data_IF_272036246139
#
_entry.id   IF_272036246139
#
_cell.length_a   1.000
_cell.length_b   1.000
_cell.length_c   1.000
_cell.angle_alpha   90.00
_cell.angle_beta   90.00
_cell.angle_gamma   90.00
#
_symmetry.space_group_name_H-M   'P 1'
#
loop_
_entity.id
_entity.type
_entity.pdbx_description
1 polymer ?
#
# COMPACT_ATOMS: atom_id res chain seq x y z
N UNK A 1 -12.37 31.02 10.16
CA UNK A 1 -12.26 30.10 8.66
C UNK A 1 -11.77 28.77 8.74
N UNK A 2 -12.75 27.83 8.24
CA UNK A 2 -12.85 26.50 9.01
C UNK A 2 -11.01 26.04 7.86
N UNK A 3 -10.40 24.90 8.34
CA UNK A 3 -8.89 24.28 8.14
C UNK A 3 -9.57 24.18 6.58
N UNK A 4 -8.56 24.16 5.86
CA UNK A 4 -8.74 23.81 4.23
C UNK A 4 -8.77 22.17 3.96
N UNK A 5 -9.00 21.56 3.80
CA UNK A 5 -9.19 20.22 2.98
C UNK A 5 -7.62 19.83 2.68
N UNK A 6 -6.63 18.88 2.78
CA UNK A 6 -5.52 18.54 1.93
C UNK A 6 -5.82 17.44 1.51
N UNK A 7 -6.36 16.55 2.39
CA UNK A 7 -6.18 14.79 1.26
C UNK A 7 -7.37 14.27 2.20
N UNK A 8 -8.18 13.04 1.82
CA UNK A 8 -9.35 11.89 2.17
C UNK A 8 -8.76 10.92 2.09
N UNK A 9 -9.15 10.23 2.28
CA UNK A 9 -9.37 8.88 2.05
C UNK A 9 -8.85 7.67 3.19
N UNK A 10 -9.47 6.15 3.27
CA UNK A 10 -9.41 5.29 3.90
C UNK A 10 -8.49 4.63 4.17
N UNK A 11 -7.66 4.87 5.69
CA UNK A 11 -6.40 3.97 6.85
C UNK A 11 -7.15 3.32 7.69
N UNK A 12 -6.09 2.07 8.06
CA UNK A 12 -6.75 1.44 8.88
C UNK A 12 -5.75 2.16 9.96
N UNK A 13 -6.51 3.04 11.04
CA UNK A 13 -6.10 3.19 12.41
C UNK A 13 -5.61 2.28 13.94
N UNK A 14 -4.74 2.36 14.18
CA UNK A 14 -4.95 1.49 15.76
C UNK A 14 -5.89 2.13 16.89
N UNK A 15 -6.58 1.67 17.42
CA UNK A 15 -7.28 2.15 18.68
C UNK A 15 -6.63 2.51 19.90
N UNK A 16 -6.72 3.39 20.44
CA UNK A 16 -6.21 3.82 21.67
C UNK A 16 -6.39 3.09 23.17
N UNK A 17 -7.04 2.32 23.21
CA UNK A 17 -7.87 1.53 24.46
C UNK A 17 -7.85 -0.03 24.19
N UNK A 18 -7.83 -0.57 22.89
CA UNK A 18 -8.04 -2.13 22.84
C UNK A 18 -6.71 -2.58 21.89
N UNK A 19 -6.17 -1.70 21.67
CA UNK A 19 -5.11 -1.96 20.38
C UNK A 19 -5.39 -2.10 19.00
N UNK A 20 -6.90 -2.45 18.89
CA UNK A 20 -7.64 -3.09 17.47
C UNK A 20 -7.82 -2.25 16.27
N UNK A 21 -7.29 -2.55 15.12
CA UNK A 21 -6.77 -1.96 14.30
C UNK A 21 -8.56 -2.11 13.56
N UNK A 22 -8.69 -0.48 13.03
CA UNK A 22 -10.11 -0.69 12.15
C UNK A 22 -9.82 0.45 10.69
N UNK A 23 -10.54 -0.02 9.53
CA UNK A 23 -10.83 0.71 8.32
C UNK A 23 -11.35 1.62 9.07
N UNK A 24 -11.03 3.01 9.19
CA UNK A 24 -11.64 4.75 9.34
C UNK A 24 -11.36 5.55 8.31
N UNK A 25 -12.64 6.13 7.62
CA UNK A 25 -12.27 7.20 6.74
C UNK A 25 -11.39 8.79 7.14
N UNK A 26 -10.28 8.76 7.04
CA UNK A 26 -9.16 9.62 7.39
C UNK A 26 -9.84 11.33 6.51
N UNK A 27 -9.20 12.19 7.23
CA UNK A 27 -9.26 13.50 6.74
C UNK A 27 -7.72 14.51 6.57
N UNK A 28 -6.99 14.84 6.40
CA UNK A 28 -6.31 15.70 6.59
C UNK A 28 -6.74 16.92 6.36
N UNK A 29 -6.57 17.75 7.25
CA UNK A 29 -6.83 19.28 7.04
C UNK A 29 -5.51 19.88 7.60
N UNK A 30 -5.47 21.44 7.07
CA UNK A 30 -4.33 22.36 7.77
C UNK A 30 -4.00 22.07 8.78
N UNK A 31 -4.84 22.07 10.26
CA UNK A 31 -3.90 21.93 11.33
C UNK A 31 -4.09 20.75 12.33
N UNK A 32 -4.91 19.85 11.65
CA UNK A 32 -4.86 18.39 12.00
C UNK A 32 -5.59 17.17 11.23
N UNK A 33 -5.54 16.17 12.22
CA UNK A 33 -6.28 14.85 11.04
C UNK A 33 -7.17 14.56 11.97
N UNK A 34 -8.50 14.07 11.03
CA UNK A 34 -9.98 14.09 11.72
C UNK A 34 -9.94 12.38 11.02
N UNK A 35 -10.78 11.98 12.32
CA UNK A 35 -11.01 10.44 11.28
C UNK A 35 -12.36 9.81 11.83
N UNK A 36 -13.02 9.12 10.74
CA UNK A 36 -14.79 9.11 10.95
C UNK A 36 -14.88 7.49 10.65
N UNK A 37 -15.74 6.93 10.88
CA UNK A 37 -16.03 5.29 10.55
C UNK A 37 -16.62 5.11 9.21
N UNK A 38 -16.95 6.01 8.86
CA UNK A 38 -17.66 6.24 7.24
C UNK A 38 -17.46 7.47 7.04
N UNK A 39 -17.01 7.65 5.27
CA UNK A 39 -16.87 9.21 4.50
C UNK A 39 -18.57 9.62 5.24
N UNK A 40 -19.54 9.47 4.93
CA UNK A 40 -20.58 9.68 5.15
C UNK A 40 -21.34 10.35 6.37
N UNK A 41 -20.21 9.99 7.78
CA UNK A 41 -20.58 10.80 9.04
C UNK A 41 -20.26 12.02 8.89
N UNK A 42 -20.92 12.54 9.06
CA UNK A 42 -20.82 14.10 9.75
C UNK A 42 -20.27 14.63 10.76
N UNK A 43 -19.92 13.88 11.60
CA UNK A 43 -19.20 14.15 13.18
C UNK A 43 -17.63 13.17 12.91
N UNK A 44 -16.45 13.75 13.24
CA UNK A 44 -15.14 12.92 13.33
C UNK A 44 -15.51 12.12 14.82
N UNK A 45 -15.21 11.21 14.95
CA UNK A 45 -14.19 9.97 16.15
C UNK A 45 -13.93 10.61 16.74
N UNK A 46 -12.76 11.68 16.17
CA UNK A 46 -12.06 12.31 16.87
C UNK A 46 -10.93 13.17 15.92
N UNK A 47 -9.97 13.89 16.72
CA UNK A 47 -9.26 14.86 15.88
C UNK A 47 -7.86 14.57 16.68
N UNK A 48 -6.65 14.77 16.12
CA UNK A 48 -5.48 15.13 15.92
C UNK A 48 -4.81 16.20 15.31
N UNK A 49 -4.47 17.04 16.53
CA UNK A 49 -3.90 18.24 16.12
C UNK A 49 -2.45 18.25 15.63
N UNK A 50 -1.83 18.73 14.56
CA UNK A 50 -0.78 19.01 13.87
C UNK A 50 0.12 19.79 14.68
N UNK A 51 -0.17 20.90 15.07
CA UNK A 51 0.78 21.71 15.70
C UNK A 51 1.83 20.86 16.82
N UNK A 52 3.07 21.10 16.63
CA UNK A 52 4.18 20.40 16.92
C UNK A 52 4.04 18.78 17.35
N UNK A 53 3.53 17.84 16.52
CA UNK A 53 3.28 16.92 16.09
C UNK A 53 4.39 15.81 15.45
N UNK A 54 5.28 15.34 16.21
CA UNK A 54 5.97 14.22 14.90
C UNK A 54 6.01 13.37 13.98
N UNK A 55 6.59 12.85 12.83
CA UNK A 55 5.39 12.09 12.14
C UNK A 55 7.04 11.12 11.66
N UNK A 56 6.56 9.30 12.06
CA UNK A 56 7.40 8.46 11.90
C UNK A 56 6.78 7.63 10.70
N UNK A 57 7.92 7.60 9.76
CA UNK A 57 7.42 7.02 8.22
C UNK A 57 7.30 5.26 8.56
N UNK A 58 8.65 5.08 9.45
CA UNK A 58 8.95 3.75 9.57
C UNK A 58 8.60 3.11 10.65
N UNK A 59 7.49 2.49 11.08
CA UNK A 59 7.34 2.01 12.05
C UNK A 59 7.67 -0.13 12.05
N UNK A 60 8.47 -0.33 12.45
CA UNK A 60 8.95 -1.74 12.37
C UNK A 60 8.34 -2.25 13.80
N UNK A 61 7.59 -1.77 14.73
CA UNK A 61 7.06 -2.22 16.08
C UNK A 61 5.88 -3.18 15.60
N UNK A 62 5.75 -3.37 14.24
CA UNK A 62 4.38 -3.93 13.66
C UNK A 62 4.93 -4.86 12.62
N UNK A 63 5.57 -6.19 13.41
CA UNK A 63 6.43 -7.47 12.09
C UNK A 63 5.48 -7.78 11.16
N UNK A 64 4.13 -8.22 11.44
CA UNK A 64 2.72 -8.22 10.44
C UNK A 64 2.08 -7.04 9.53
N UNK A 65 2.42 -5.73 9.88
CA UNK A 65 1.43 -4.54 9.36
C UNK A 65 2.51 -3.92 8.27
N UNK A 66 2.49 -4.15 7.02
CA UNK A 66 3.57 -3.34 6.29
C UNK A 66 2.48 -1.84 6.10
N UNK A 67 3.66 -1.22 5.26
CA UNK A 67 3.21 0.40 5.36
C UNK A 67 2.58 1.30 6.84
N UNK A 68 2.77 0.83 7.99
CA UNK A 68 2.22 1.95 9.04
C UNK A 68 2.89 2.88 9.10
N UNK A 69 3.08 4.12 9.28
CA UNK A 69 3.48 5.53 10.05
C UNK A 69 2.68 5.82 11.53
N UNK A 70 3.60 6.59 12.18
CA UNK A 70 3.10 7.07 13.42
C UNK A 70 3.35 8.66 13.40
N UNK A 71 2.03 9.22 14.46
CA UNK A 71 2.08 10.30 14.85
C UNK A 71 2.52 10.54 16.50
N UNK A 72 3.14 11.37 16.69
CA UNK A 72 3.29 11.81 17.82
C UNK A 72 3.15 12.75 18.47
N UNK A 73 2.05 13.11 18.72
CA UNK A 73 1.32 14.92 19.25
C UNK A 73 2.35 15.16 20.31
N UNK A 74 2.20 16.28 20.61
CA UNK A 74 3.02 17.02 21.77
C UNK A 74 2.49 16.89 23.15
N UNK A 75 1.35 16.19 23.03
CA UNK A 75 0.92 15.56 25.05
C UNK A 75 1.88 14.11 24.63
N UNK A 76 2.73 13.85 24.08
CA UNK A 76 3.08 12.57 23.85
C UNK A 76 2.22 11.02 23.72
N UNK A 77 1.18 11.60 23.02
CA UNK A 77 0.18 10.27 22.59
C UNK A 77 0.97 10.08 21.13
N UNK A 78 0.89 8.61 20.74
CA UNK A 78 0.97 7.87 19.67
C UNK A 78 0.32 7.67 18.77
N UNK A 79 -0.07 7.66 17.49
CA UNK A 79 -0.90 7.53 16.70
C UNK A 79 -0.59 6.89 15.29
N UNK A 80 -1.58 6.20 15.43
CA UNK A 80 -0.37 4.67 13.87
C UNK A 80 -2.05 4.57 12.95
N UNK A 81 -1.31 4.63 11.60
CA UNK A 81 -1.87 4.50 10.73
C UNK A 81 -1.50 3.54 9.24
N UNK A 82 -1.59 2.55 8.87
CA UNK A 82 -1.57 2.15 8.03
C UNK A 82 -2.35 1.97 6.58
N UNK A 83 -1.82 2.32 5.61
CA UNK A 83 -1.90 2.16 4.46
C UNK A 83 -2.05 1.12 3.67
N UNK A 84 -2.85 1.05 2.83
CA UNK A 84 -3.02 -0.20 2.09
C UNK A 84 -1.89 -0.51 1.04
N UNK A 85 -1.30 0.45 0.77
CA UNK A 85 0.25 0.18 -0.37
C UNK A 85 0.68 1.63 -0.20
N UNK A 86 2.71 0.97 -0.67
CA UNK A 86 3.44 2.00 0.02
C UNK A 86 3.27 3.41 -0.82
N UNK A 87 2.95 3.71 -1.84
CA UNK A 87 2.74 4.76 -2.31
C UNK A 87 1.78 5.39 -1.32
N UNK A 88 1.11 4.49 -1.64
CA UNK A 88 -0.38 5.66 -0.26
C UNK A 88 0.18 5.92 0.55
N UNK A 89 1.25 5.52 1.43
CA UNK A 89 1.69 5.64 2.82
C UNK A 89 2.30 6.90 2.63
N UNK A 90 3.31 6.28 1.49
CA UNK A 90 4.20 8.20 1.13
C UNK A 90 3.40 9.12 0.90
N UNK A 91 2.79 9.03 -0.08
CA UNK A 91 1.51 10.26 -0.37
C UNK A 91 0.75 11.10 0.90
N UNK A 92 0.55 9.63 2.06
CA UNK A 92 0.35 10.77 3.04
C UNK A 92 1.14 11.20 3.87
N UNK A 93 2.20 10.52 4.53
CA UNK A 93 3.66 10.96 5.30
C UNK A 93 3.92 12.18 3.98
N UNK A 94 4.09 12.54 3.34
CA UNK A 94 4.47 13.55 2.29
C UNK A 94 3.80 14.94 2.71
N UNK A 95 2.22 14.82 2.83
CA UNK A 95 1.30 15.99 2.71
C UNK A 95 1.38 15.92 4.47
N UNK A 96 1.45 14.86 5.55
CA UNK A 96 1.43 15.72 7.02
C UNK A 96 2.82 16.48 6.90
N UNK A 97 3.68 16.17 6.58
CA UNK A 97 4.92 16.46 6.80
C UNK A 97 5.04 17.91 6.14
N UNK A 98 4.81 17.94 5.31
CA UNK A 98 3.92 19.71 4.62
C UNK A 98 2.92 20.37 5.63
N UNK A 99 1.84 19.71 6.27
CA UNK A 99 0.75 20.50 6.46
C UNK A 99 1.65 20.86 7.91
N UNK A 100 2.43 20.23 9.15
CA UNK A 100 3.13 20.41 10.22
C UNK A 100 4.08 21.39 10.14
N UNK A 101 4.88 21.58 8.78
CA UNK A 101 5.97 22.38 8.94
C UNK A 101 5.26 24.24 7.91
N UNK A 102 3.86 23.89 7.59
CA UNK A 102 3.54 25.21 6.65
C UNK A 102 2.35 25.31 8.58
N UNK A 103 1.85 24.93 9.43
CA UNK A 103 1.72 25.45 10.79
C UNK A 103 2.61 26.24 11.73
N UNK A 104 4.12 25.51 11.66
CA UNK A 104 5.13 26.09 12.24
C UNK A 104 5.91 27.59 12.21
N UNK A 105 5.69 27.62 10.73
CA UNK A 105 5.56 28.79 10.43
C UNK A 105 4.77 29.64 10.05
N UNK A 106 3.43 29.42 10.58
CA UNK A 106 2.70 30.42 10.29
C UNK A 106 2.13 30.76 8.99
N UNK A 107 1.98 29.90 7.84
CA UNK A 107 1.58 30.02 6.47
C UNK A 107 0.36 29.00 6.39
N UNK A 108 -1.03 29.23 5.86
CA UNK A 108 -1.49 28.72 5.41
C UNK A 108 -0.98 27.90 3.51
N UNK A 109 -1.27 26.16 4.14
CA UNK A 109 -1.23 25.22 2.84
C UNK A 109 -1.52 25.85 1.60
N UNK A 110 -0.65 25.67 1.16
CA UNK A 110 -0.84 26.25 -0.52
C UNK A 110 -0.30 24.68 -1.54
N UNK A 111 -1.45 23.97 -2.40
CA UNK A 111 -1.31 23.29 -3.30
C UNK A 111 -0.93 24.05 -4.35
N UNK A 112 0.50 24.70 -4.28
CA UNK A 112 1.53 24.79 -5.67
C UNK A 112 1.60 24.59 -6.23
N UNK A 113 1.27 23.61 -7.67
CA UNK A 113 2.27 22.81 -8.41
C UNK A 113 3.47 22.89 -8.48
N UNK A 114 4.06 22.48 -7.96
CA UNK A 114 5.89 22.31 -7.93
C UNK A 114 6.44 21.93 -9.34
N UNK A 115 6.66 23.24 -9.97
CA UNK A 115 7.46 23.69 -10.41
C UNK A 115 8.27 24.39 -10.25
N UNK A 116 9.86 24.03 -10.17
CA UNK A 116 11.20 24.72 -9.74
C UNK A 116 11.14 24.36 -7.93
N UNK A 117 11.29 23.26 -7.31
CA UNK A 117 11.84 23.32 -5.81
C UNK A 117 13.38 24.08 -5.69
N UNK A 118 14.28 24.86 -4.63
CA UNK A 118 15.64 24.74 -4.45
C UNK A 118 16.01 23.88 -4.07
N UNK A 119 17.07 23.75 -4.44
CA UNK A 119 18.08 22.33 -4.13
C UNK A 119 17.99 22.31 -2.80
N UNK A 120 18.26 21.12 -2.20
CA UNK A 120 19.47 21.07 -0.87
C UNK A 120 19.94 19.87 -1.33
N UNK A 121 21.32 19.88 -0.89
CA UNK A 121 22.12 18.48 -1.73
C UNK A 121 21.90 17.41 -1.06
N UNK A 122 21.32 16.28 -2.05
CA UNK A 122 21.91 14.92 -2.34
C UNK A 122 21.79 14.05 -1.21
N UNK A 123 20.74 13.68 -0.75
CA UNK A 123 20.40 12.43 -0.23
C UNK A 123 19.37 11.71 -1.54
N UNK A 124 19.40 10.09 -1.88
CA UNK A 124 18.69 9.48 -2.83
C UNK A 124 17.44 9.55 -2.17
N UNK A 125 16.78 9.62 -3.20
CA UNK A 125 15.40 10.00 -3.25
C UNK A 125 14.63 7.87 -3.35
N UNK A 126 14.69 7.34 -1.96
CA UNK A 126 14.50 6.05 -2.10
C UNK A 126 12.81 6.02 -2.53
N UNK A 127 12.15 6.45 -2.58
CA UNK A 127 10.64 6.63 -3.73
C UNK A 127 10.90 6.36 -4.90
N UNK A 128 11.78 7.53 -5.43
CA UNK A 128 12.73 7.49 -6.67
C UNK A 128 13.19 6.26 -7.27
N UNK A 129 14.14 6.16 -6.19
CA UNK A 129 14.83 4.88 -6.49
C UNK A 129 14.14 3.49 -6.33
N UNK A 130 13.52 3.26 -5.67
CA UNK A 130 12.69 2.17 -5.52
C UNK A 130 11.33 1.83 -7.16
N UNK A 131 10.67 3.19 -7.31
CA UNK A 131 10.53 3.17 -8.88
C UNK A 131 11.37 2.52 -9.45
N UNK A 132 12.03 3.17 -9.69
CA UNK A 132 13.20 2.43 -10.67
C UNK A 132 13.59 1.43 -10.45
N UNK A 133 14.35 1.10 -9.35
CA UNK A 133 14.62 -0.82 -9.25
C UNK A 133 12.68 -2.03 -9.54
N UNK A 134 11.85 -1.14 -9.51
CA UNK A 134 10.80 -1.54 -9.97
C UNK A 134 10.06 -1.84 -11.92
N UNK A 135 11.10 -1.10 -12.69
CA UNK A 135 10.77 -0.97 -13.81
C UNK A 135 11.01 -2.29 -14.65
N UNK A 136 10.15 -2.35 -15.26
CA UNK A 136 9.92 -3.69 -16.17
C UNK A 136 11.19 -4.42 -16.80
N UNK A 137 11.79 -3.34 -17.58
CA UNK A 137 12.88 -3.57 -18.46
C UNK A 137 14.57 -3.27 -18.21
N UNK A 138 14.72 -2.34 -17.11
CA UNK A 138 15.91 -1.95 -16.67
C UNK A 138 16.18 -1.98 -15.26
N UNK A 139 14.75 -2.26 -14.13
CA UNK A 139 14.70 -2.70 -12.97
C UNK A 139 15.35 -3.89 -12.24
N UNK A 140 15.42 -4.20 -10.96
CA UNK A 140 15.80 -5.30 -10.64
C UNK A 140 15.21 -6.17 -10.88
N UNK A 141 15.46 -7.83 -11.17
CA UNK A 141 14.87 -8.84 -12.08
C UNK A 141 14.27 -9.70 -10.61
N UNK A 142 12.79 -9.58 -10.54
CA UNK A 142 12.16 -10.18 -9.78
C UNK A 142 12.15 -11.87 -10.15
N UNK A 143 12.66 -12.87 -9.56
CA UNK A 143 12.85 -14.09 -10.26
C UNK A 143 12.01 -15.43 -8.83
N UNK A 144 12.30 -16.72 -9.66
CA UNK A 144 11.33 -17.42 -8.66
C UNK A 144 12.99 -18.34 -8.39
N UNK A 145 13.27 -18.49 -6.77
CA UNK A 145 13.75 -18.75 -6.60
C UNK A 145 13.50 -20.31 -5.33
N UNK A 146 14.21 -21.24 -5.51
CA UNK A 146 14.22 -22.74 -4.74
C UNK A 146 15.89 -22.82 -3.56
N UNK A 147 15.01 -22.63 -2.55
CA UNK A 147 15.99 -22.84 -1.52
C UNK A 147 15.49 -23.84 -0.15
N UNK A 148 15.95 -25.08 -0.01
CA UNK A 148 15.23 -25.92 1.17
C UNK A 148 14.43 -26.57 1.18
N UNK A 149 13.79 -26.91 -0.23
CA UNK A 149 12.27 -26.90 -0.55
C UNK A 149 11.43 -26.90 -0.48
N UNK A 150 11.64 -24.75 -0.13
CA UNK A 150 10.92 -23.82 -0.13
C UNK A 150 10.60 -22.67 -1.45
N UNK A 151 9.81 -22.83 -2.36
CA UNK A 151 10.04 -21.83 -3.44
C UNK A 151 9.44 -20.24 -2.69
N UNK A 152 10.37 -19.23 -3.44
CA UNK A 152 9.92 -18.33 -3.06
C UNK A 152 9.86 -17.35 -4.29
N UNK A 153 8.54 -16.74 -4.75
CA UNK A 153 7.95 -16.29 -5.94
C UNK A 153 9.01 -14.61 -5.66
N UNK A 154 8.77 -13.78 -6.81
CA UNK A 154 8.46 -12.62 -7.32
C UNK A 154 10.40 -11.90 -5.95
N UNK A 155 11.35 -13.00 -6.04
CA UNK A 155 12.28 -12.45 -5.12
C UNK A 155 13.21 -12.13 -5.89
N UNK A 156 14.17 -11.19 -5.18
CA UNK A 156 15.91 -11.41 -5.44
C UNK A 156 16.81 -11.44 -4.58
N UNK A 157 17.88 -11.52 -4.71
CA UNK A 157 18.96 -11.80 -3.97
C UNK A 157 19.60 -10.41 -3.22
N UNK A 158 20.06 -10.63 -2.04
CA UNK A 158 20.75 -9.06 -1.20
C UNK A 158 21.68 -9.23 -2.52
N UNK A 159 22.93 -9.63 -2.96
CA UNK A 159 23.95 -9.14 -3.96
C UNK A 159 23.14 -8.59 -5.26
N UNK A 160 22.23 -8.77 -5.57
CA UNK A 160 21.64 -8.26 -7.37
C UNK A 160 21.03 -6.80 -7.14
N UNK A 161 20.48 -6.46 -5.40
CA UNK A 161 20.33 -5.07 -5.24
C UNK A 161 21.49 -4.46 -5.47
N UNK A 162 22.47 -4.56 -5.01
CA UNK A 162 24.12 -4.21 -4.14
C UNK A 162 24.38 -3.68 -6.13
N UNK A 163 24.68 -5.00 -6.89
CA UNK A 163 24.70 -5.02 -8.21
C UNK A 163 24.26 -4.20 -9.20
N UNK A 164 23.24 -3.87 -9.04
CA UNK A 164 21.85 -3.35 -9.50
C UNK A 164 22.23 -1.70 -9.51
N UNK A 165 22.33 -1.55 -8.42
CA UNK A 165 22.58 0.05 -7.07
C UNK A 165 23.93 0.82 -8.06
N UNK A 166 24.95 -0.13 -8.47
CA UNK A 166 25.87 -0.27 -8.44
C UNK A 166 26.52 0.49 -10.40
N UNK A 167 25.81 -0.21 -10.81
CA UNK A 167 25.63 -0.48 -11.87
C UNK A 167 24.47 0.91 -13.02
N UNK A 168 23.61 1.40 -11.90
CA UNK A 168 22.62 2.29 -12.16
C UNK A 168 23.37 4.00 -11.76
N UNK A 169 24.69 3.80 -11.64
CA UNK A 169 25.42 4.81 -11.18
C UNK A 169 24.99 5.40 -9.63
N UNK A 170 24.36 4.63 -9.00
CA UNK A 170 23.30 5.27 -7.68
C UNK A 170 24.29 5.11 -6.48
N UNK A 171 25.43 4.47 -6.62
CA UNK A 171 26.60 4.25 -5.54
C UNK A 171 28.09 4.71 -6.09
N UNK A 172 28.93 4.29 -5.17
CA UNK A 172 30.28 5.16 -5.61
C UNK A 172 30.69 3.47 -5.45
N UNK A 173 30.72 3.08 -3.95
CA UNK A 173 31.08 1.51 -3.61
C UNK A 173 30.07 0.69 -2.97
N UNK A 174 29.95 -0.51 -2.75
CA UNK A 174 29.00 -2.07 -2.40
C UNK A 174 28.60 -1.34 -0.80
N UNK A 175 29.86 -0.36 0.06
CA UNK A 175 29.59 -0.10 1.75
C UNK A 175 28.27 1.39 1.44
N UNK A 176 28.55 2.55 0.36
CA UNK A 176 27.19 2.69 0.00
C UNK A 176 26.32 2.00 -0.31
N UNK A 177 26.29 1.16 -1.21
CA UNK A 177 25.25 0.06 -1.50
C UNK A 177 24.55 -0.30 -0.33
N UNK A 178 25.11 -0.84 0.70
CA UNK A 178 24.56 -1.33 1.50
C UNK A 178 23.78 -0.28 2.83
N UNK A 179 24.63 0.89 2.62
CA UNK A 179 23.63 1.97 3.37
C UNK A 179 22.46 2.01 3.15
N UNK A 180 22.40 2.06 1.18
CA UNK A 180 20.74 2.91 0.80
C UNK A 180 20.07 1.34 1.19
N UNK A 181 20.32 0.59 0.78
CA UNK A 181 20.00 -1.19 0.91
C UNK A 181 18.85 -1.29 2.19
N UNK A 182 19.77 -1.06 3.50
CA UNK A 182 19.46 -0.92 4.68
C UNK A 182 18.67 0.11 4.57
N UNK A 183 18.45 1.19 4.19
CA UNK A 183 17.59 2.08 4.22
C UNK A 183 16.23 1.80 3.52
N UNK A 184 16.41 0.89 2.61
CA UNK A 184 15.26 0.91 1.61
C UNK A 184 14.44 -0.61 2.67
N UNK A 185 15.34 -1.31 3.60
CA UNK A 185 14.60 -2.30 3.95
C UNK A 185 14.29 -1.67 5.56
N UNK A 186 14.72 -0.84 5.80
CA UNK A 186 14.14 -0.10 7.03
C UNK A 186 12.60 1.11 6.96
N UNK A 187 12.76 1.45 5.37
CA UNK A 187 11.89 2.28 5.44
C UNK A 187 10.36 1.55 4.38
N UNK A 188 11.07 0.18 4.27
CA UNK A 188 10.12 -1.14 3.74
C UNK A 188 9.47 -0.74 2.54
N UNK A 189 10.71 -0.29 1.74
CA UNK A 189 10.48 -0.19 0.37
C UNK A 189 11.29 -2.03 -0.31
N UNK A 190 11.83 -2.70 0.72
CA UNK A 190 11.87 -3.75 0.67
C UNK A 190 12.00 -4.49 1.31
N UNK A 191 11.45 -6.16 1.47
CA UNK A 191 11.08 -6.80 2.98
C UNK A 191 12.16 -8.13 2.88
N UNK A 192 12.20 -8.91 3.94
CA UNK A 192 13.40 -10.22 3.75
C UNK A 192 12.69 -11.29 3.58
N UNK A 193 13.18 -12.02 2.84
CA UNK A 193 12.38 -13.74 2.22
C UNK A 193 13.36 -14.32 2.99
N UNK A 194 13.65 -15.60 2.97
CA UNK A 194 13.48 -16.34 4.33
C UNK A 194 14.90 -16.04 5.26
N UNK A 195 15.13 -17.98 5.86
CA UNK A 195 16.04 -17.00 7.15
C UNK A 195 16.77 -16.36 7.49
N UNK A 196 17.83 -16.19 6.69
CA UNK A 196 18.67 -15.92 6.83
C UNK A 196 18.71 -14.41 6.73
N UNK A 197 17.75 -13.46 5.63
CA UNK A 197 17.38 -11.98 5.37
C UNK A 197 16.61 -11.73 6.85
N UNK A 198 15.70 -12.76 6.75
CA UNK A 198 14.55 -12.31 8.64
C UNK A 198 15.72 -12.30 9.51
N UNK A 199 16.58 -12.89 9.92
CA UNK A 199 17.20 -12.94 11.02
C UNK A 199 18.11 -11.50 10.86
N UNK A 200 18.70 -11.25 9.68
CA UNK A 200 19.61 -10.25 9.69
C UNK A 200 18.54 -8.94 9.94
N UNK A 201 17.30 -9.07 9.40
CA UNK A 201 17.04 -8.26 9.73
C UNK A 201 15.92 -7.39 11.20
N UNK A 202 15.92 -8.67 11.53
CA UNK A 202 15.60 -8.51 13.17
C UNK A 202 16.39 -8.96 14.12
N UNK A 203 17.47 -9.08 13.76
CA UNK A 203 19.37 -9.03 14.33
C UNK A 203 19.35 -7.35 15.34
N UNK A 204 20.28 -7.73 15.89
CA UNK A 204 20.76 -6.25 16.59
C UNK A 204 22.34 -6.03 15.72
N UNK A 205 22.33 -6.80 14.90
CA UNK A 205 23.56 -6.14 13.28
C UNK A 205 23.34 -4.57 13.04
N UNK A 206 24.72 -4.07 12.67
CA UNK A 206 24.74 -3.00 12.44
C UNK A 206 24.30 -2.75 11.10
N UNK A 207 24.30 -3.94 10.02
CA UNK A 207 23.54 -3.66 8.67
C UNK A 207 22.28 -4.88 9.03
N UNK A 208 20.80 -4.35 8.85
CA UNK A 208 20.00 -5.26 8.30
C UNK A 208 19.51 -6.19 7.06
N UNK A 209 20.67 -5.17 6.41
CA UNK A 209 20.77 -5.97 4.64
C UNK A 209 22.11 -6.54 4.43
N UNK A 210 21.67 -7.83 3.94
CA UNK A 210 23.21 -8.57 3.52
C UNK A 210 23.11 -8.71 1.97
N UNK A 211 24.52 -8.11 1.38
CA UNK A 211 24.96 -8.34 0.48
C UNK A 211 25.61 -9.69 0.15
N UNK A 212 24.43 -10.48 -0.30
CA UNK A 212 24.97 -12.08 -0.13
C UNK A 212 23.89 -12.62 -1.26
N UNK A 213 24.21 -13.81 -2.04
CA UNK A 213 23.27 -14.13 -3.57
C UNK A 213 22.40 -15.10 -2.48
N UNK A 214 22.49 -15.97 -1.34
CA UNK A 214 21.93 -16.57 -0.58
C UNK A 214 20.76 -15.76 0.42
N UNK A 215 20.77 -14.63 0.55
CA UNK A 215 19.82 -13.45 1.31
C UNK A 215 18.74 -12.70 -0.28
N UNK A 216 17.51 -13.47 0.63
CA UNK A 216 16.30 -13.12 -0.71
C UNK A 216 15.41 -11.63 0.37
N UNK A 217 15.49 -10.91 -0.73
CA UNK A 217 14.51 -10.09 -0.55
C UNK A 217 13.51 -9.47 -1.61
N UNK A 218 12.33 -9.06 -1.33
CA UNK A 218 10.92 -8.62 -2.21
C UNK A 218 10.66 -7.51 -2.09
N UNK A 219 9.56 -6.95 -3.31
CA UNK A 219 8.96 -5.52 -3.01
C UNK A 219 7.57 -5.96 -2.22
N UNK A 220 7.28 -5.12 -1.48
CA UNK A 220 6.06 -5.18 -0.73
C UNK A 220 5.11 -5.28 -1.63
N UNK A 221 4.88 -4.80 -2.71
CA UNK A 221 3.76 -4.73 -4.07
C UNK A 221 4.07 -5.60 -4.76
N UNK A 222 4.69 -6.67 -5.05
CA UNK A 222 5.37 -7.50 -5.89
C UNK A 222 4.45 -8.74 -5.78
N UNK A 223 3.36 -8.95 -5.25
CA UNK A 223 2.89 -10.14 -4.55
C UNK A 223 3.30 -11.53 -4.53
N UNK A 224 4.40 -11.10 -3.65
CA UNK A 224 5.64 -12.16 -3.00
C UNK A 224 4.72 -13.33 -2.19
N UNK A 225 5.08 -14.63 -2.26
CA UNK A 225 4.74 -15.78 -1.67
C UNK A 225 5.58 -16.64 -1.34
N UNK A 226 5.88 -17.26 -0.34
CA UNK A 226 6.34 -18.54 0.26
C UNK A 226 5.83 -19.92 0.03
N UNK A 227 5.85 -20.60 -0.18
CA UNK A 227 5.18 -22.03 -0.47
C UNK A 227 6.11 -23.16 0.72
N UNK A 228 5.84 -23.23 1.36
CA UNK A 228 6.02 -24.59 2.78
C UNK A 228 5.32 -25.59 1.49
N UNK A 229 5.49 -26.95 1.17
CA UNK A 229 5.33 -27.80 0.36
C UNK A 229 4.20 -28.15 1.25
N UNK A 230 2.98 -28.04 1.08
CA UNK A 230 1.75 -28.07 1.13
C UNK A 230 0.51 -28.38 0.23
N UNK A 231 0.16 -29.52 0.29
CA UNK A 231 -1.15 -30.06 -0.65
C UNK A 231 -1.74 -29.50 -1.90
N UNK A 232 -2.21 -30.56 -2.28
CA UNK A 232 -2.59 -30.33 -4.21
C UNK A 232 -4.14 -29.32 -4.43
N UNK A 233 -4.36 -28.77 -3.19
CA UNK A 233 -5.53 -28.13 -3.33
C UNK A 233 -4.66 -26.41 -3.29
N UNK A 234 -3.35 -25.99 -3.04
CA UNK A 234 -3.01 -25.08 -2.29
C UNK A 234 -2.61 -24.70 -4.09
N UNK A 235 -2.17 -25.64 -5.24
CA UNK A 235 -1.72 -25.09 -6.09
C UNK A 235 -2.45 -24.40 -6.93
N UNK A 236 -3.75 -23.99 -7.28
CA UNK A 236 -4.95 -23.45 -7.99
C UNK A 236 -5.24 -21.82 -7.05
N UNK A 237 -5.52 -21.75 -5.70
CA UNK A 237 -4.97 -20.94 -5.11
C UNK A 237 -3.48 -19.97 -5.36
N UNK A 238 -2.34 -20.70 -5.49
CA UNK A 238 -0.75 -20.14 -5.90
C UNK A 238 -1.17 -19.77 -7.00
N UNK A 239 -1.90 -19.89 -8.08
CA UNK A 239 -1.53 -19.79 -9.76
C UNK A 239 -2.17 -18.26 -9.63
N UNK A 240 -3.81 -17.91 -9.29
CA UNK A 240 -4.59 -16.61 -9.09
C UNK A 240 -3.69 -15.54 -8.51
N UNK A 241 -2.37 -15.59 -7.40
CA UNK A 241 -1.46 -14.64 -6.55
C UNK A 241 -0.06 -14.74 -7.78
N UNK A 242 0.20 -15.27 -8.98
CA UNK A 242 1.25 -14.78 -10.05
C UNK A 242 0.86 -13.54 -10.79
N UNK A 243 -0.07 -13.20 -10.43
CA UNK A 243 -0.11 -12.08 -11.66
C UNK A 243 0.98 -10.81 -11.16
N UNK A 244 1.29 -9.76 -11.81
CA UNK A 244 1.58 -8.42 -11.18
C UNK A 244 0.93 -7.41 -11.10
N UNK A 245 0.99 -6.71 -9.55
CA UNK A 245 -0.19 -6.46 -8.88
C UNK A 245 0.02 -4.74 -9.86
N UNK A 246 -0.82 -4.27 -10.16
CA UNK A 246 -0.99 -3.23 -10.99
C UNK A 246 -1.79 -2.12 -10.58
N UNK A 247 -2.94 -2.23 -9.43
CA UNK A 247 -3.52 -1.73 -8.92
C UNK A 247 -3.95 -1.73 -7.38
N UNK A 248 -3.53 -0.94 -5.92
CA UNK A 248 -4.07 -1.31 -5.21
C UNK A 248 -5.24 -0.31 -4.68
N UNK A 249 -5.85 -0.58 -3.12
CA UNK A 249 -6.63 0.14 -2.84
C UNK A 249 -8.06 0.01 -1.79
N UNK A 250 -8.42 0.89 -0.58
CA UNK A 250 -9.97 0.37 -0.01
C UNK A 250 -10.90 1.00 -0.78
N UNK A 251 -11.99 -0.04 -1.08
CA UNK A 251 -13.49 0.02 -2.22
C UNK A 251 -14.51 -0.17 -0.94
N UNK A 252 -15.71 0.14 -0.51
CA UNK A 252 -16.61 -0.50 -0.53
C UNK A 252 -17.29 -1.19 -1.29
N UNK A 253 -17.72 -2.84 -0.33
CA UNK A 253 -18.18 -3.71 -1.38
C UNK A 253 -19.37 -4.11 -0.98
N UNK A 254 -20.23 -4.43 -1.56
CA UNK A 254 -21.84 -5.04 -1.41
C UNK A 254 -21.34 -6.26 -1.16
N UNK A 255 -22.11 -6.83 0.02
CA UNK A 255 -22.03 -8.64 0.48
C UNK A 255 -23.02 -9.14 -0.52
N UNK A 256 -22.90 -10.68 -0.95
CA UNK A 256 -23.56 -11.31 -1.57
C UNK A 256 -24.52 -11.78 -1.03
N UNK A 257 -24.52 -12.05 0.14
CA UNK A 257 -25.68 -12.44 0.61
C UNK A 257 -26.88 -11.94 1.59
N UNK A 258 -25.72 -10.98 2.49
CA UNK A 258 -25.87 -9.88 3.23
C UNK A 258 -25.72 -8.66 2.52
N UNK A 259 -26.70 -7.96 1.58
CA UNK A 259 -26.07 -6.45 1.06
C UNK A 259 -25.87 -5.56 1.89
N UNK A 260 -24.93 -5.46 2.77
CA UNK A 260 -24.07 -4.88 3.81
C UNK A 260 -23.14 -4.58 2.90
N UNK A 261 -23.09 -3.03 2.85
CA UNK A 261 -21.40 -2.38 2.49
C UNK A 261 -20.42 -2.21 3.30
N UNK A 262 -18.92 -3.17 3.06
CA UNK A 262 -17.88 -2.99 4.04
C UNK A 262 -17.05 -2.53 3.19
N UNK A 263 -15.87 -1.69 3.78
CA UNK A 263 -14.47 -1.50 3.29
C UNK A 263 -13.95 -2.85 3.05
N UNK A 264 -13.02 -2.80 2.22
CA UNK A 264 -12.11 -3.98 1.88
C UNK A 264 -10.80 -3.40 1.01
N UNK A 265 -9.77 -3.59 1.30
CA UNK A 265 -8.64 -3.80 0.58
C UNK A 265 -8.73 -4.24 -0.56
N UNK A 266 -8.58 -4.04 -1.95
CA UNK A 266 -8.16 -4.72 -3.31
C UNK A 266 -7.23 -4.75 -3.99
N UNK A 267 -6.81 -6.02 -4.45
CA UNK A 267 -5.16 -6.18 -5.06
C UNK A 267 -5.99 -6.20 -6.57
N UNK A 268 -5.48 -5.83 -7.52
CA UNK A 268 -5.44 -5.82 -8.99
C UNK A 268 -4.21 -6.88 -9.30
N UNK A 269 -4.38 -7.57 -9.89
CA UNK A 269 -3.32 -8.44 -10.69
C UNK A 269 -3.80 -8.23 -11.84
N UNK A 270 -2.38 -8.56 -13.36
CA UNK A 270 -2.62 -8.95 -14.31
C UNK A 270 -1.78 -10.35 -14.29
N UNK A 271 -2.26 -10.98 -15.41
CA UNK A 271 -1.31 -12.16 -16.03
C UNK A 271 -1.06 -13.52 -14.55
N UNK A 272 -2.14 -14.30 -13.99
CA UNK A 272 -3.11 -14.22 -14.47
C UNK A 272 -4.46 -13.07 -13.67
N UNK A 273 -5.56 -12.72 -14.87
CA UNK A 273 -6.08 -11.52 -14.41
C UNK A 273 -7.23 -11.60 -13.34
N UNK A 274 -6.93 -11.45 -11.86
CA UNK A 274 -7.86 -11.48 -10.40
C UNK A 274 -7.92 -10.42 -10.05
N UNK A 275 -8.86 -10.37 -9.06
CA UNK A 275 -8.95 -9.07 -7.99
C UNK A 275 -9.23 -9.76 -6.30
N UNK A 276 -8.34 -9.51 -5.63
CA UNK A 276 -8.49 -10.08 -4.82
C UNK A 276 -8.78 -9.11 -3.15
N UNK A 277 -9.69 -9.55 -2.45
CA UNK A 277 -10.07 -8.31 -1.51
C UNK A 277 -9.64 -9.34 -0.62
N UNK A 278 -9.39 -8.21 0.40
CA UNK A 278 -9.25 -8.54 2.44
C UNK A 278 -9.53 -7.36 3.27
N UNK A 279 -9.92 -8.05 4.37
CA UNK A 279 -10.16 -7.43 5.05
C UNK A 279 -8.54 -6.14 5.61
N UNK A 280 -9.21 -5.10 5.21
CA UNK A 280 -7.87 -4.31 5.33
C UNK A 280 -7.65 -3.92 6.87
N UNK A 281 -8.03 -4.59 8.16
CA UNK A 281 -7.43 -4.58 9.24
C UNK A 281 -7.33 -6.05 9.57
N UNK A 282 -7.11 -7.39 8.63
CA UNK A 282 -7.06 -8.47 8.76
C UNK A 282 -5.45 -8.50 8.59
N UNK A 283 -5.01 -10.29 8.64
CA UNK A 283 -4.22 -10.33 7.86
C UNK A 283 -3.66 -10.93 6.56
N UNK A 284 -2.77 -11.74 5.91
CA UNK A 284 -2.85 -11.62 4.18
C UNK A 284 -3.17 -12.59 3.45
N UNK A 285 -4.52 -13.29 4.33
CA UNK A 285 -5.07 -14.25 3.52
C UNK A 285 -6.66 -13.49 2.61
N UNK A 286 -6.72 -13.51 1.47
CA UNK A 286 -7.70 -12.86 0.87
C UNK A 286 -9.28 -13.57 1.21
N UNK A 287 -10.10 -12.79 1.72
CA UNK A 287 -11.76 -12.75 1.54
C UNK A 287 -12.16 -13.73 0.72
N UNK A 288 -11.49 -13.32 -0.47
CA UNK A 288 -12.27 -13.74 -1.46
C UNK A 288 -11.45 -13.32 -2.95
N UNK A 289 -12.06 -13.51 -4.54
CA UNK A 289 -11.20 -13.27 -5.56
C UNK A 289 -12.21 -12.88 -5.90
N UNK A 290 -11.94 -12.75 -7.66
CA UNK A 290 -12.92 -11.90 -8.63
C UNK A 290 -11.89 -12.36 -9.84
N UNK A 291 -12.52 -13.79 -10.34
CA UNK A 291 -11.94 -13.74 -11.64
C UNK A 291 -11.75 -12.95 -12.86
N UNK A 292 -11.04 -12.01 -13.72
CA UNK A 292 -11.41 -11.43 -14.99
C UNK A 292 -11.81 -11.40 -15.63
N UNK A 293 -10.80 -12.21 -16.65
CA UNK A 293 -11.25 -13.17 -17.53
C UNK A 293 -12.79 -13.06 -18.13
N UNK A 294 -12.84 -12.32 -19.30
CA UNK A 294 -14.37 -12.08 -19.61
C UNK A 294 -14.91 -11.09 -19.17
N UNK A 295 -14.97 -10.30 -17.92
CA UNK A 295 -15.88 -10.40 -17.05
C UNK A 295 -16.13 -8.55 -17.85
N UNK A 296 -17.17 -8.04 -17.04
CA UNK A 296 -17.48 -6.52 -17.99
C UNK A 296 -17.88 -5.83 -16.69
N UNK A 297 -17.05 -4.94 -17.23
CA UNK A 297 -17.30 -3.59 -15.69
C UNK A 297 -17.42 -2.23 -15.99
N UNK A 298 -18.87 -2.14 -15.31
CA UNK A 298 -19.40 -0.76 -15.82
C UNK A 298 -19.60 0.49 -14.60
N UNK A 299 -19.85 1.48 -14.99
CA UNK A 299 -20.09 2.42 -13.93
C UNK A 299 -21.53 2.25 -13.63
N UNK A 300 -22.70 2.46 -12.29
CA UNK A 300 -23.57 2.43 -12.22
C UNK A 300 -24.25 3.40 -11.29
N UNK A 301 -25.26 3.79 -12.44
CA UNK A 301 -26.07 5.05 -11.46
C UNK A 301 -26.80 5.28 -10.10
N UNK A 302 -27.42 4.15 -10.04
CA UNK A 302 -27.68 3.35 -8.78
C UNK A 302 -27.94 2.32 -8.62
N UNK A 303 -28.21 2.26 -6.63
CA UNK A 303 -27.71 0.79 -6.20
C UNK A 303 -28.99 -0.13 -6.65
N UNK A 304 -28.82 -1.63 -7.33
CA UNK A 304 -29.77 -2.12 -7.49
C UNK A 304 -30.88 -2.34 -6.25
N UNK A 305 -30.77 -2.17 -5.10
CA UNK A 305 -31.96 -1.59 -4.18
C UNK A 305 -32.85 -0.64 -4.04
N UNK A 306 -32.86 0.25 -4.91
CA UNK A 306 -33.50 1.63 -5.47
C UNK A 306 -33.42 2.34 -4.83
N UNK A 307 -32.32 2.69 -3.59
CA UNK A 307 -32.22 3.95 -2.83
C UNK A 307 -31.20 4.71 -3.50
N UNK A 308 -31.58 6.01 -4.07
CA UNK A 308 -31.18 7.11 -4.03
C UNK A 308 -30.27 7.73 -3.39
N UNK A 309 -28.95 7.58 -3.25
CA UNK A 309 -27.93 8.40 -2.89
C UNK A 309 -26.87 9.36 -3.88
N UNK A 310 -27.35 10.61 -3.51
CA UNK A 310 -26.67 11.47 -4.95
C UNK A 310 -25.65 11.44 -5.20
N UNK A 311 -24.39 10.59 -4.50
CA UNK A 311 -22.92 10.11 -5.48
C UNK A 311 -21.78 8.91 -5.09
N UNK A 312 -23.40 8.40 -5.53
CA UNK A 312 -22.80 7.02 -5.40
C UNK A 312 -21.80 6.79 -6.41
N UNK A 313 -20.47 6.99 -5.84
CA UNK A 313 -19.50 6.41 -7.28
C UNK A 313 -19.36 5.29 -7.20
N UNK A 314 -20.44 4.30 -7.89
CA UNK A 314 -20.63 2.66 -7.62
C UNK A 314 -20.16 2.15 -9.68
N UNK A 315 -19.60 1.30 -9.50
CA UNK A 315 -19.65 0.46 -10.52
C UNK A 315 -19.65 -0.67 -9.82
N UNK A 316 -19.89 -1.83 -11.42
CA UNK A 316 -20.38 -2.94 -11.13
C UNK A 316 -19.32 -4.07 -12.22
N UNK A 317 -18.91 -5.46 -11.54
CA UNK A 317 -18.05 -6.24 -12.07
C UNK A 317 -18.96 -7.32 -12.36
N UNK A 318 -19.47 -7.77 -13.77
CA UNK A 318 -20.58 -9.17 -14.23
C UNK A 318 -19.14 -10.06 -14.24
N UNK A 319 -19.00 -10.90 -13.69
CA UNK A 319 -17.59 -12.38 -14.16
C UNK A 319 -18.58 -12.72 -15.77
N UNK A 320 -17.66 -13.94 -15.92
CA UNK A 320 -17.89 -14.78 -17.08
C UNK A 320 -19.27 -15.77 -16.43
N UNK A 321 -19.27 -16.04 -15.54
CA UNK A 321 -20.08 -17.28 -14.51
C UNK A 321 -21.43 -16.08 -14.31
N UNK A 322 -21.55 -14.88 -14.57
CA UNK A 322 -22.67 -14.21 -14.16
C UNK A 322 -22.51 -13.70 -12.61
N UNK A 323 -21.90 -13.69 -12.47
CA UNK A 323 -21.38 -13.56 -10.59
C UNK A 323 -21.24 -12.09 -10.41
N UNK A 324 -22.40 -10.74 -10.16
CA UNK A 324 -22.54 -9.85 -10.05
C UNK A 324 -21.75 -9.05 -8.68
N UNK A 325 -20.76 -8.66 -8.62
CA UNK A 325 -20.15 -7.26 -7.66
C UNK A 325 -20.27 -6.03 -7.56
N UNK A 326 -20.68 -5.50 -6.54
CA UNK A 326 -21.09 -4.09 -6.66
C UNK A 326 -20.19 -3.50 -5.63
N UNK A 327 -19.45 -2.66 -5.93
CA UNK A 327 -18.08 -1.69 -5.64
C UNK A 327 -18.83 0.07 -5.69
N UNK A 328 -17.74 0.28 -4.80
CA UNK A 328 -18.12 2.34 -4.41
C UNK A 328 -17.00 2.15 -4.07
N UNK A 329 -16.34 3.18 -5.37
CA UNK A 329 -15.32 4.00 -4.60
C UNK A 329 -15.55 5.33 -3.65
N UNK A 330 -14.45 5.99 -3.34
CA UNK A 330 -14.43 7.37 -2.63
C UNK A 330 -14.67 8.57 -3.74
N UNK A 331 -14.04 8.65 -4.81
CA UNK A 331 -14.49 9.55 -5.59
C UNK A 331 -14.75 8.98 -6.78
N UNK A 332 -15.18 9.87 -7.73
CA UNK A 332 -15.78 9.52 -8.75
C UNK A 332 -14.79 9.80 -10.07
N UNK A 333 -13.06 10.14 -9.75
CA UNK A 333 -12.03 9.77 -10.38
C UNK A 333 -11.59 8.71 -9.93
N UNK A 334 -11.47 7.92 -8.56
CA UNK A 334 -11.17 7.18 -8.55
C UNK A 334 -11.46 5.48 -8.51
N UNK A 335 -12.98 6.01 -8.91
CA UNK A 335 -14.33 4.96 -10.01
C UNK A 335 -13.67 4.49 -11.31
N UNK A 336 -13.61 5.78 -11.90
CA UNK A 336 -12.72 5.94 -13.25
C UNK A 336 -11.15 4.93 -13.40
N UNK A 337 -10.34 5.39 -12.72
CA UNK A 337 -9.01 4.23 -12.35
C UNK A 337 -9.34 3.01 -12.17
N UNK A 338 -10.38 2.63 -11.51
CA UNK A 338 -10.19 1.07 -10.89
C UNK A 338 -10.97 0.74 -12.05
N UNK A 339 -12.23 1.12 -12.69
CA UNK A 339 -12.72 0.68 -14.22
C UNK A 339 -11.96 0.34 -15.54
N UNK A 340 -11.13 1.23 -15.31
CA UNK A 340 -9.86 1.82 -16.34
C UNK A 340 -9.07 0.23 -16.49
N UNK A 341 -8.89 0.17 -14.73
CA UNK A 341 -7.68 -0.78 -14.61
C UNK A 341 -8.34 -2.43 -14.90
N UNK A 342 -9.05 -2.39 -14.32
CA UNK A 342 -9.78 -3.83 -14.74
C UNK A 342 -10.23 -4.18 -15.90
N UNK A 343 -10.54 -2.99 -16.68
CA UNK A 343 -10.85 -3.08 -18.10
C UNK A 343 -9.36 -3.87 -19.00
N UNK A 344 -8.23 -2.63 -18.76
CA UNK A 344 -7.09 -3.56 -18.94
C UNK A 344 -6.91 -4.69 -18.71
N UNK A 345 -7.51 -5.41 -17.29
CA UNK A 345 -6.57 -6.12 -16.83
C UNK A 345 -7.17 -8.09 -17.66
N UNK A 346 -8.69 -7.59 -17.52
CA UNK A 346 -9.43 -8.47 -18.11
C UNK A 346 -9.44 -8.91 -19.74
N UNK A 347 -8.64 -8.09 -20.26
CA UNK A 347 -8.43 -8.07 -21.77
C UNK A 347 -7.03 -8.97 -21.87
N UNK A 348 -6.15 -8.82 -20.79
CA UNK A 348 -4.38 -9.13 -21.58
C UNK A 348 -4.61 -10.29 -20.61
N UNK A 349 -5.31 -10.79 -19.33
CA UNK A 349 -4.95 -12.30 -18.72
C UNK A 349 -6.01 -13.07 -19.07
#
# INVERSE_FOLDING_TARGET
MEPKQIREGYLVKKGSVFNTWKAMWVVLLEDGIEFYKKKSDNSPKGMIPLKGSTLTSSCQDFAKRMFVFKITTTKQQDHFFQASFLEERDAWVKDIKRAIKCIEGGQKFARKSTRRSIRLPETIDLGALYLSMRDTERGIKELNLEKDKKVFNHCFTGSCVIDWLVSNKSIRNRQEGLMIASSLLNEGYLQPAGDLSKNAADGIAENPFLDNPDAFYYFPDSGFFCEENSSDDDVILKEEFRGVIIKQGCLLKQGHRRKNWKVRKFVLREDPAYLHYYDPAGGEDPLGAVHLRGCVVTSVESNPDGRKSDEENLFEIITADEVHYFLQAATPKERTEWIKAIQVASRTG
#
